data_IF_691459402995
#
_entry.id   IF_691459402995
#
_cell.length_a   1.000
_cell.length_b   1.000
_cell.length_c   1.000
_cell.angle_alpha   90.00
_cell.angle_beta   90.00
_cell.angle_gamma   90.00
#
_symmetry.space_group_name_H-M   'P 1'
#
loop_
_entity.id
_entity.type
_entity.pdbx_description
1 polymer ?
#
# COMPACT_ATOMS: atom_id res chain seq x y z
N UNK A 1 -2.39 -15.77 -29.76
CA UNK A 1 -1.30 -14.58 -28.71
C UNK A 1 -2.07 -13.44 -27.73
N UNK A 2 -3.30 -12.88 -28.29
CA UNK A 2 -4.16 -11.92 -27.70
C UNK A 2 -4.03 -12.23 -26.33
N UNK A 3 -4.65 -13.34 -25.99
CA UNK A 3 -5.01 -14.14 -24.48
C UNK A 3 -4.03 -14.11 -23.25
N UNK A 4 -2.88 -14.25 -24.34
CA UNK A 4 -1.26 -14.34 -23.14
C UNK A 4 -1.22 -13.17 -22.63
N UNK A 5 -1.34 -11.91 -22.96
CA UNK A 5 -1.19 -10.72 -23.05
C UNK A 5 -1.60 -9.63 -21.86
N UNK A 6 -3.18 -9.72 -22.10
CA UNK A 6 -4.09 -9.52 -21.04
C UNK A 6 -4.04 -10.74 -19.69
N UNK A 7 -4.04 -11.95 -19.94
CA UNK A 7 -3.66 -12.81 -18.55
C UNK A 7 -2.90 -12.27 -17.84
N UNK A 8 -1.66 -11.64 -18.37
CA UNK A 8 -0.26 -11.68 -17.40
C UNK A 8 -0.23 -9.48 -17.06
N UNK A 9 -1.24 -8.83 -17.46
CA UNK A 9 -1.66 -7.60 -17.36
C UNK A 9 -2.09 -8.05 -16.20
N UNK A 10 -3.39 -8.81 -16.12
CA UNK A 10 -4.40 -9.12 -15.05
C UNK A 10 -3.51 -9.26 -13.87
N UNK A 11 -2.57 -10.64 -13.95
CA UNK A 11 -1.79 -11.06 -12.76
C UNK A 11 -1.29 -9.88 -12.26
N UNK A 12 -0.35 -9.02 -12.99
CA UNK A 12 0.47 -8.09 -12.89
C UNK A 12 -0.38 -7.31 -11.80
N UNK A 13 -1.03 -6.44 -12.62
CA UNK A 13 -2.15 -5.49 -11.38
C UNK A 13 -2.64 -5.66 -10.55
N UNK A 14 -3.47 -7.52 -10.46
CA UNK A 14 -3.80 -7.93 -9.13
C UNK A 14 -3.03 -8.01 -7.91
N UNK A 15 -1.86 -8.51 -8.23
CA UNK A 15 -0.49 -8.55 -7.53
C UNK A 15 -0.22 -7.39 -6.92
N UNK A 16 0.14 -5.91 -8.01
CA UNK A 16 0.45 -5.04 -7.54
C UNK A 16 -0.53 -4.38 -6.59
N UNK A 17 -2.24 -4.51 -6.89
CA UNK A 17 -3.12 -4.16 -6.11
C UNK A 17 -3.00 -4.98 -4.31
N UNK A 18 -2.75 -5.95 -4.64
CA UNK A 18 -2.71 -6.50 -3.61
C UNK A 18 -1.34 -6.58 -2.50
N UNK A 19 -0.22 -5.92 -3.08
CA UNK A 19 0.83 -5.42 -2.74
C UNK A 19 0.79 -3.48 -1.80
N UNK A 20 -0.18 -3.12 -2.77
CA UNK A 20 -0.58 -1.58 -2.17
C UNK A 20 -1.78 -1.78 -0.51
N UNK A 21 -2.54 -2.62 -1.06
CA UNK A 21 -3.63 -3.31 -0.05
C UNK A 21 -3.26 -3.71 1.36
N UNK A 22 -1.86 -4.54 1.17
CA UNK A 22 -1.31 -5.05 2.60
C UNK A 22 -0.49 -3.74 3.17
N UNK A 23 0.65 -3.17 1.89
CA UNK A 23 0.76 -2.32 3.00
C UNK A 23 -0.07 -1.27 3.83
N UNK A 24 -1.01 -0.76 3.27
CA UNK A 24 -2.42 0.05 3.76
C UNK A 24 -3.09 -0.11 4.85
N UNK A 25 -3.29 -1.80 4.93
CA UNK A 25 -3.40 -2.38 6.14
C UNK A 25 -2.30 -2.62 7.19
N UNK A 26 -1.46 -2.93 6.74
CA UNK A 26 -0.13 -2.54 7.35
C UNK A 26 -0.16 -1.00 8.96
N UNK A 27 -0.23 -0.04 8.08
CA UNK A 27 -0.60 0.88 8.35
C UNK A 27 -1.47 1.07 9.57
N UNK A 28 -2.48 0.86 8.92
CA UNK A 28 -4.07 0.89 9.42
C UNK A 28 -4.08 0.27 11.00
N UNK A 29 -3.27 -1.37 10.51
CA UNK A 29 -2.81 -2.60 12.15
C UNK A 29 -2.20 -1.82 13.03
N UNK A 30 -1.12 -0.88 12.53
CA UNK A 30 -0.04 -0.59 13.76
C UNK A 30 -1.04 0.90 14.27
N UNK A 31 -1.57 1.51 13.47
CA UNK A 31 -2.71 2.78 13.99
C UNK A 31 -3.39 2.31 15.40
N UNK A 32 -4.36 1.38 15.06
CA UNK A 32 -4.87 0.92 15.67
C UNK A 32 -4.59 -0.18 16.86
N UNK A 33 -3.65 -0.75 17.20
CA UNK A 33 -2.83 -1.05 18.02
C UNK A 33 -2.34 -0.10 18.69
N UNK A 34 -1.18 1.31 18.01
CA UNK A 34 -0.75 2.53 19.18
C UNK A 34 -1.83 3.05 19.69
N UNK A 35 -3.50 2.95 19.29
CA UNK A 35 -4.17 3.72 19.79
C UNK A 35 -4.58 2.87 21.04
N UNK A 36 -5.17 1.57 20.80
CA UNK A 36 -5.84 0.53 22.12
C UNK A 36 -4.86 0.56 23.14
N UNK A 37 -3.27 0.44 22.81
CA UNK A 37 -2.25 0.21 23.66
C UNK A 37 -1.91 1.59 24.77
N UNK A 38 -1.67 2.51 24.23
CA UNK A 38 -1.28 4.16 23.93
C UNK A 38 -1.66 5.39 24.01
N UNK A 39 -2.79 5.59 23.50
CA UNK A 39 -3.46 6.03 22.98
C UNK A 39 -3.06 7.02 21.97
N UNK A 40 -3.50 8.46 21.48
CA UNK A 40 -3.74 8.89 20.19
C UNK A 40 -1.69 9.38 19.95
N UNK A 41 -1.00 9.65 21.37
CA UNK A 41 0.39 10.44 21.18
C UNK A 41 1.19 9.43 20.55
N UNK A 42 0.62 8.10 20.27
CA UNK A 42 1.86 7.21 20.54
C UNK A 42 1.95 6.51 18.78
N UNK A 43 0.57 6.92 18.37
CA UNK A 43 0.24 6.58 17.13
C UNK A 43 1.14 6.77 16.01
N UNK A 44 1.32 8.25 15.57
CA UNK A 44 2.29 8.49 14.71
C UNK A 44 3.61 8.36 14.74
N UNK A 45 3.80 7.78 15.75
CA UNK A 45 5.45 6.95 15.73
C UNK A 45 5.39 6.05 15.64
N UNK A 46 4.39 5.20 15.77
CA UNK A 46 4.30 3.71 15.57
C UNK A 46 3.95 3.70 13.77
N UNK A 47 3.47 4.63 12.96
CA UNK A 47 2.90 4.32 12.06
C UNK A 47 3.86 5.19 10.88
N UNK A 48 4.70 5.89 11.06
CA UNK A 48 5.72 6.57 10.05
C UNK A 48 6.56 6.61 9.25
N UNK A 49 7.18 5.28 9.83
CA UNK A 49 7.95 4.60 8.72
C UNK A 49 6.81 3.57 7.73
N UNK A 50 6.06 3.03 8.02
CA UNK A 50 5.38 2.38 7.09
C UNK A 50 4.66 3.26 6.49
N UNK A 51 4.00 4.27 6.87
CA UNK A 51 3.20 5.00 6.16
C UNK A 51 3.87 5.65 5.12
N UNK A 52 5.46 6.00 5.36
CA UNK A 52 6.42 7.01 4.47
C UNK A 52 6.21 6.12 3.22
N UNK A 53 6.54 4.28 3.50
CA UNK A 53 6.32 3.28 2.38
C UNK A 53 5.26 3.40 1.55
N UNK A 54 3.98 3.62 2.33
CA UNK A 54 3.16 3.37 1.61
C UNK A 54 2.61 5.12 0.48
N UNK A 55 3.28 6.04 1.39
CA UNK A 55 2.84 7.04 0.64
C UNK A 55 3.67 7.39 -0.58
N UNK A 56 5.24 6.91 -0.35
CA UNK A 56 6.35 5.99 -1.40
C UNK A 56 5.42 5.40 -2.41
N UNK A 57 5.40 4.32 -2.22
CA UNK A 57 4.37 3.74 -3.33
C UNK A 57 3.37 4.27 -4.08
N UNK A 58 2.58 4.91 -3.00
CA UNK A 58 1.08 5.68 -4.01
C UNK A 58 1.52 6.89 -4.98
N UNK A 59 2.83 7.74 -4.62
CA UNK A 59 3.72 8.50 -5.72
C UNK A 59 3.97 7.80 -6.96
N UNK A 60 4.39 6.32 -6.84
CA UNK A 60 5.05 6.05 -7.47
C UNK A 60 3.77 5.30 -8.24
N UNK A 61 2.09 4.94 -8.14
CA UNK A 61 1.47 4.63 -8.73
C UNK A 61 0.63 5.88 -9.53
N UNK A 62 0.44 6.94 -8.78
CA UNK A 62 0.39 7.93 -10.07
C UNK A 62 1.28 8.21 -10.93
N UNK A 63 2.44 8.25 -10.88
CA UNK A 63 3.60 7.77 -11.89
C UNK A 63 3.38 6.65 -13.15
N UNK A 64 3.03 5.72 -12.25
CA UNK A 64 2.32 4.61 -12.97
C UNK A 64 1.45 4.85 -14.20
N UNK A 65 0.82 5.26 -13.76
CA UNK A 65 -0.96 5.69 -13.92
C UNK A 65 -0.55 6.70 -14.69
N UNK A 66 0.15 7.63 -14.93
CA UNK A 66 0.54 8.75 -16.30
C UNK A 66 1.36 8.09 -17.03
N UNK A 67 2.42 7.01 -16.75
CA UNK A 67 3.20 6.83 -18.13
C UNK A 67 2.06 5.47 -18.95
N UNK A 68 1.55 4.81 -18.11
CA UNK A 68 0.94 3.65 -18.91
C UNK A 68 1.51 1.68 -18.14
#
# INVERSE_FOLDING_TARGET
MAGVGSAVRRLYLSVYNWVVFVGWAQVLYYAVTALLDGGHEGVYAAVERPLQLAQTAAVMEILHGLVG
#
